data_IF_665675891821
#
_entry.id   IF_665675891821
#
_cell.length_a   1.000
_cell.length_b   1.000
_cell.length_c   1.000
_cell.angle_alpha   90.00
_cell.angle_beta   90.00
_cell.angle_gamma   90.00
#
_symmetry.space_group_name_H-M   'P 1'
#
loop_
_entity.id
_entity.type
_entity.pdbx_description
1 polymer ?
#
# COMPACT_ATOMS: atom_id res chain seq x y z
N UNK A 1 3.53 54.15 -4.49
CA UNK A 1 3.78 52.96 -3.00
C UNK A 1 2.23 52.64 -3.23
N UNK A 2 1.81 51.55 -3.66
CA UNK A 2 0.52 50.73 -3.34
C UNK A 2 0.51 50.21 -2.24
N UNK A 3 -0.05 50.66 -1.31
CA UNK A 3 -0.10 50.04 -0.06
C UNK A 3 -1.27 48.89 -0.13
N UNK A 4 -0.74 47.72 -0.05
CA UNK A 4 -1.96 46.80 -0.59
C UNK A 4 -2.73 46.45 0.96
N UNK A 5 -4.03 46.79 1.42
CA UNK A 5 -4.79 46.20 1.80
C UNK A 5 -5.20 45.00 1.44
N UNK A 6 -4.55 44.24 1.91
CA UNK A 6 -4.75 42.33 1.78
C UNK A 6 -5.32 42.44 3.17
N UNK A 7 -6.45 42.17 2.97
CA UNK A 7 -7.85 41.83 4.50
C UNK A 7 -7.07 40.58 4.92
N UNK A 8 -6.51 40.71 6.28
CA UNK A 8 -5.47 39.45 6.67
C UNK A 8 -5.96 38.46 7.23
N UNK A 9 -6.94 37.70 5.57
CA UNK A 9 -6.52 36.00 6.28
C UNK A 9 -5.56 35.51 6.54
N UNK A 10 -5.76 35.24 8.58
CA UNK A 10 -4.66 34.53 8.91
C UNK A 10 -4.85 33.17 7.94
N UNK A 11 -3.75 32.35 7.66
CA UNK A 11 -4.18 31.31 6.65
C UNK A 11 -3.02 29.84 7.48
N UNK A 12 -4.06 28.88 8.52
CA UNK A 12 -3.41 28.13 9.41
C UNK A 12 -3.39 26.92 8.80
N UNK A 13 -2.34 26.16 8.83
CA UNK A 13 -2.22 24.45 8.34
C UNK A 13 -2.52 23.45 9.80
N UNK A 14 -3.29 22.94 9.29
CA UNK A 14 -3.87 22.03 10.35
C UNK A 14 -2.92 20.51 10.43
N UNK A 15 -2.39 20.26 11.71
CA UNK A 15 -1.65 19.23 11.60
C UNK A 15 -2.16 18.53 12.94
N UNK A 16 -2.28 16.67 12.69
CA UNK A 16 -2.67 15.58 13.25
C UNK A 16 -1.65 15.10 14.06
N UNK A 17 -1.27 14.84 15.02
CA UNK A 17 -0.33 14.38 15.88
C UNK A 17 -0.08 12.65 15.78
N UNK A 18 0.45 11.64 15.49
CA UNK A 18 0.55 10.57 15.41
C UNK A 18 1.35 10.00 16.63
N UNK A 19 0.76 9.84 17.82
CA UNK A 19 1.37 9.26 18.88
C UNK A 19 1.01 8.25 19.20
N UNK A 20 1.37 7.58 19.97
CA UNK A 20 1.24 5.99 20.17
C UNK A 20 -0.01 5.95 20.89
N UNK A 21 -0.09 7.07 21.86
CA UNK A 21 -1.37 7.91 22.47
C UNK A 21 -2.72 7.83 22.19
N UNK A 22 -3.68 6.85 22.37
CA UNK A 22 -4.97 7.04 21.46
C UNK A 22 -5.71 8.45 21.08
N UNK A 23 -5.39 9.11 21.82
CA UNK A 23 -5.56 10.82 21.60
C UNK A 23 -4.82 11.65 20.38
N UNK A 24 -5.51 11.34 19.54
CA UNK A 24 -4.63 12.19 18.44
C UNK A 24 -5.10 13.52 18.90
N UNK A 25 -3.72 14.33 19.11
CA UNK A 25 -4.43 15.89 19.44
C UNK A 25 -3.79 16.40 17.82
N UNK A 26 -4.86 17.48 17.84
CA UNK A 26 -4.45 18.13 16.44
C UNK A 26 -4.46 19.77 17.08
N UNK A 27 -3.40 20.58 16.17
CA UNK A 27 -2.44 22.05 16.28
C UNK A 27 -2.86 22.78 15.01
N UNK A 28 -2.64 23.50 15.03
CA UNK A 28 -2.99 24.94 14.11
C UNK A 28 -1.91 25.78 13.80
N UNK A 29 -0.71 25.39 12.75
CA UNK A 29 0.23 26.33 12.53
C UNK A 29 -0.05 27.45 11.51
N UNK A 30 0.56 28.78 11.81
CA UNK A 30 0.44 30.16 10.35
C UNK A 30 1.15 29.53 9.46
N UNK A 31 0.62 29.42 8.55
CA UNK A 31 1.61 29.59 7.23
C UNK A 31 2.14 31.25 7.20
N UNK A 32 3.21 31.19 6.29
CA UNK A 32 4.07 32.14 5.90
C UNK A 32 4.19 32.36 4.43
N UNK A 33 4.11 33.48 3.96
CA UNK A 33 4.61 33.82 2.15
C UNK A 33 5.75 33.87 2.18
N UNK A 34 6.28 33.14 1.69
CA UNK A 34 7.99 32.83 0.92
C UNK A 34 8.36 33.87 -0.35
N UNK A 35 9.51 34.97 0.50
CA UNK A 35 9.61 35.91 -0.49
C UNK A 35 9.96 35.71 -1.87
N UNK A 36 10.40 34.08 -2.21
CA UNK A 36 11.37 34.14 -3.29
C UNK A 36 10.08 33.05 -4.01
N UNK A 37 9.42 32.42 -3.74
CA UNK A 37 8.75 31.79 -4.92
C UNK A 37 6.77 32.45 -4.74
N UNK A 38 6.80 33.19 -3.68
CA UNK A 38 5.67 33.80 -3.40
C UNK A 38 4.49 32.69 -2.99
N UNK A 39 4.66 31.82 -2.93
CA UNK A 39 4.11 30.41 -2.13
C UNK A 39 3.36 30.42 -0.62
N UNK A 40 2.83 30.16 -0.31
CA UNK A 40 2.53 30.12 1.35
C UNK A 40 3.14 28.47 1.71
N UNK A 41 4.09 28.72 2.47
CA UNK A 41 5.03 27.63 3.27
C UNK A 41 4.51 27.54 5.07
N UNK A 42 4.98 26.50 4.88
CA UNK A 42 5.00 26.10 7.36
C UNK A 42 6.34 25.67 7.38
N UNK A 43 7.09 26.84 8.21
CA UNK A 43 8.36 26.10 8.80
C UNK A 43 8.40 25.37 9.41
N UNK A 44 9.82 24.22 9.22
CA UNK A 44 9.82 22.75 9.96
C UNK A 44 10.23 23.18 11.54
N UNK A 45 10.75 24.42 11.52
CA UNK A 45 11.35 24.88 13.18
C UNK A 45 10.07 25.38 13.84
N UNK A 46 8.88 25.55 13.00
CA UNK A 46 7.58 26.07 14.03
C UNK A 46 6.88 24.93 14.34
N UNK A 47 7.01 23.63 13.25
CA UNK A 47 5.98 22.39 13.45
C UNK A 47 7.05 21.90 15.22
N UNK A 48 8.00 21.54 14.94
CA UNK A 48 9.17 21.40 15.95
C UNK A 48 8.73 22.02 17.63
N UNK A 49 8.21 23.59 17.33
CA UNK A 49 7.84 24.15 18.57
C UNK A 49 7.15 23.38 19.39
N UNK A 50 6.15 23.29 18.75
CA UNK A 50 4.47 22.99 18.93
C UNK A 50 4.96 21.16 19.51
N UNK A 51 5.52 20.67 18.21
CA UNK A 51 5.79 19.25 18.15
C UNK A 51 6.96 18.67 18.70
N UNK A 52 7.40 18.67 19.80
CA UNK A 52 8.11 18.13 20.43
C UNK A 52 8.70 16.50 19.78
N UNK A 53 10.32 16.41 19.08
CA UNK A 53 10.14 15.15 18.50
C UNK A 53 9.57 14.97 16.76
N UNK A 54 8.84 16.54 16.48
CA UNK A 54 8.47 15.62 15.30
C UNK A 54 10.01 15.45 14.10
N UNK A 55 9.43 14.38 13.84
CA UNK A 55 10.37 13.75 13.00
C UNK A 55 10.31 14.08 11.38
N UNK A 56 9.11 13.32 11.00
CA UNK A 56 8.39 13.52 10.03
C UNK A 56 7.30 14.07 9.72
N UNK A 57 6.78 14.16 8.52
CA UNK A 57 5.40 15.07 7.65
C UNK A 57 4.58 13.83 6.98
N UNK A 58 3.93 13.46 6.86
CA UNK A 58 2.55 12.73 5.96
C UNK A 58 0.83 12.85 5.62
N UNK A 59 0.45 12.48 4.66
CA UNK A 59 -0.67 13.13 4.14
C UNK A 59 -1.27 11.22 3.70
N UNK A 60 -1.66 10.81 4.70
CA UNK A 60 -2.40 9.37 4.66
C UNK A 60 -1.00 8.77 4.52
N UNK A 61 -0.99 8.05 3.43
CA UNK A 61 -0.11 6.96 3.57
C UNK A 61 1.40 7.71 2.62
N UNK A 62 1.23 8.85 2.25
CA UNK A 62 2.33 9.43 1.08
C UNK A 62 3.30 10.19 2.47
N UNK A 63 4.69 10.39 2.27
CA UNK A 63 5.44 11.17 2.96
C UNK A 63 5.05 12.53 1.95
N UNK A 64 5.61 13.68 2.99
CA UNK A 64 5.83 14.69 2.42
C UNK A 64 6.76 15.37 2.51
N UNK A 65 7.70 15.54 1.41
CA UNK A 65 8.64 16.10 1.45
C UNK A 65 9.45 17.49 1.48
N UNK A 66 10.42 17.94 2.82
CA UNK A 66 10.89 19.44 2.22
C UNK A 66 10.76 19.85 0.97
N UNK A 67 10.83 21.09 1.00
CA UNK A 67 10.69 22.03 -0.48
C UNK A 67 12.20 21.88 -0.52
N UNK A 68 12.30 21.35 -2.01
CA UNK A 68 14.02 21.66 -2.58
C UNK A 68 14.12 22.93 -3.61
N UNK A 69 15.06 23.63 -3.63
CA UNK A 69 15.95 23.96 -4.94
C UNK A 69 16.07 23.74 -6.49
N UNK A 70 16.19 24.20 -7.04
CA UNK A 70 16.38 23.59 -8.64
C UNK A 70 17.78 22.52 -8.79
N UNK A 71 18.19 22.56 -7.78
CA UNK A 71 19.89 21.34 -7.65
C UNK A 71 19.18 20.44 -6.64
N UNK A 72 18.06 20.53 -6.27
CA UNK A 72 17.30 19.48 -5.45
C UNK A 72 17.54 19.33 -3.99
N UNK A 73 18.41 20.51 -3.85
CA UNK A 73 18.93 20.37 -2.22
C UNK A 73 17.80 21.11 -1.34
N UNK A 74 17.87 20.48 0.48
CA UNK A 74 17.00 21.20 0.69
C UNK A 74 16.89 22.41 1.30
N UNK A 75 15.93 23.14 1.30
CA UNK A 75 15.69 25.01 1.56
C UNK A 75 16.03 25.07 2.61
N UNK A 76 16.79 25.79 2.79
CA UNK A 76 17.71 26.58 4.45
C UNK A 76 16.90 27.39 4.41
N UNK A 77 15.70 27.68 5.51
CA UNK A 77 15.43 27.06 6.83
C UNK A 77 14.34 25.84 6.07
N UNK A 78 14.77 24.41 6.36
CA UNK A 78 13.35 23.53 6.29
C UNK A 78 12.08 24.26 6.25
N UNK A 79 11.27 23.74 5.12
CA UNK A 79 9.94 24.08 4.65
C UNK A 79 8.82 23.42 4.24
N UNK A 80 7.58 23.27 4.30
CA UNK A 80 6.72 22.33 3.18
C UNK A 80 6.13 23.69 2.67
N UNK A 81 5.24 23.17 1.91
CA UNK A 81 4.51 23.82 0.96
C UNK A 81 2.72 23.88 2.16
N UNK A 82 2.24 24.85 1.95
CA UNK A 82 1.05 25.20 2.39
C UNK A 82 -0.02 23.84 1.72
N UNK A 83 -0.85 23.77 2.70
CA UNK A 83 -2.31 22.30 2.08
C UNK A 83 -3.38 22.98 2.34
N UNK A 84 -4.20 23.94 1.92
CA UNK A 84 -5.30 24.36 2.28
C UNK A 84 -6.10 22.94 2.75
N UNK A 85 -7.34 22.98 3.22
CA UNK A 85 -8.26 22.18 3.93
C UNK A 85 -7.53 20.43 3.92
N UNK A 86 -6.26 20.50 4.10
CA UNK A 86 -6.03 19.10 4.42
C UNK A 86 -4.92 19.16 5.67
N UNK A 87 -5.51 18.25 6.35
CA UNK A 87 -5.06 17.65 7.62
C UNK A 87 -3.47 16.79 7.31
N UNK A 88 -3.05 17.09 8.08
CA UNK A 88 -1.38 16.34 7.69
C UNK A 88 -0.42 16.12 9.12
N UNK A 89 -0.69 14.49 9.07
CA UNK A 89 -0.19 13.83 10.07
C UNK A 89 1.50 14.12 10.21
N UNK A 90 1.87 14.70 11.68
CA UNK A 90 3.22 14.77 11.96
C UNK A 90 3.40 13.61 12.66
N UNK A 91 4.43 12.94 12.66
CA UNK A 91 5.14 11.94 13.28
C UNK A 91 6.02 12.06 14.34
N UNK A 92 6.13 11.57 14.93
CA UNK A 92 6.82 11.92 16.41
C UNK A 92 7.87 10.94 16.76
N UNK A 93 9.26 11.06 16.66
CA UNK A 93 10.36 10.17 16.90
C UNK A 93 9.88 9.50 18.29
N UNK A 94 9.76 8.03 18.77
CA UNK A 94 9.82 7.46 19.90
C UNK A 94 11.23 7.28 20.50
N UNK A 95 11.31 7.98 21.75
CA UNK A 95 12.05 8.47 22.36
C UNK A 95 12.79 7.38 23.24
N UNK A 96 11.80 6.27 22.79
CA UNK A 96 12.56 4.45 23.42
C UNK A 96 14.01 4.10 22.90
N UNK A 97 14.28 4.65 22.08
CA UNK A 97 15.55 3.94 21.33
C UNK A 97 16.99 4.66 22.03
N UNK A 98 17.46 5.67 22.71
CA UNK A 98 18.53 6.42 22.91
C UNK A 98 19.27 5.94 24.32
N UNK A 99 18.32 5.04 25.06
CA UNK A 99 19.08 4.57 26.64
C UNK A 99 19.96 3.81 26.64
N UNK A 100 20.13 2.91 25.83
CA UNK A 100 20.54 1.27 25.49
C UNK A 100 21.95 0.97 25.21
N UNK A 101 22.78 2.52 24.93
CA UNK A 101 24.51 2.06 24.31
C UNK A 101 24.84 2.79 25.61
N UNK A 102 24.96 2.11 26.71
CA UNK A 102 25.97 2.57 28.14
C UNK A 102 27.01 1.22 27.58
N UNK A 103 28.41 1.30 26.77
CA UNK A 103 29.17 0.49 26.98
C UNK A 103 29.41 -0.91 28.70
N UNK A 104 29.21 -1.89 28.72
CA UNK A 104 29.10 -2.42 30.08
C UNK A 104 30.58 -3.43 29.70
N UNK A 105 31.48 -3.08 31.05
CA UNK A 105 32.68 -3.46 30.76
C UNK A 105 32.75 -4.99 31.23
N UNK A 106 33.22 -5.60 30.09
CA UNK A 106 33.59 -6.85 30.71
C UNK A 106 33.39 -7.40 32.37
N UNK A 107 33.18 -8.92 31.94
CA UNK A 107 33.81 -10.20 32.48
C UNK A 107 33.21 -11.67 31.63
N UNK A 108 34.17 -11.96 31.34
CA UNK A 108 34.24 -13.49 31.69
C UNK A 108 33.41 -15.22 31.45
N UNK A 109 33.50 -15.57 30.46
CA UNK A 109 33.52 -17.01 30.80
C UNK A 109 32.59 -17.86 31.23
N UNK A 110 32.01 -18.64 30.47
CA UNK A 110 32.33 -20.50 30.18
C UNK A 110 31.00 -21.54 29.73
N UNK A 111 31.77 -22.37 28.98
CA UNK A 111 31.69 -24.07 28.97
C UNK A 111 30.08 -24.39 28.39
N UNK A 112 30.14 -25.49 27.47
CA UNK A 112 30.37 -26.36 26.31
C UNK A 112 29.74 -27.03 26.58
N UNK A 113 29.24 -28.59 25.18
CA UNK A 113 29.18 -29.94 25.01
C UNK A 113 28.21 -30.31 25.12
N UNK A 114 27.14 -30.80 24.19
CA UNK A 114 26.71 -32.14 24.56
C UNK A 114 26.16 -32.51 23.10
N UNK A 115 27.22 -34.06 22.30
CA UNK A 115 26.58 -34.86 21.52
C UNK A 115 26.20 -35.70 21.99
N UNK A 116 24.88 -36.91 20.77
CA UNK A 116 24.67 -38.13 20.58
C UNK A 116 23.54 -38.78 21.41
N UNK A 117 22.93 -39.03 20.78
CA UNK A 117 22.71 -40.63 20.15
C UNK A 117 21.66 -41.07 19.01
N UNK A 118 22.12 -41.92 17.65
CA UNK A 118 21.17 -42.68 16.81
C UNK A 118 22.00 -43.86 16.50
N UNK A 119 22.34 -44.71 16.98
CA UNK A 119 23.31 -45.80 16.05
C UNK A 119 22.78 -47.32 16.75
N UNK A 120 21.62 -47.64 16.56
CA UNK A 120 20.99 -48.22 17.15
C UNK A 120 19.88 -49.08 15.95
N UNK A 121 20.24 -48.96 14.83
CA UNK A 121 19.10 -50.25 13.63
C UNK A 121 20.21 -50.66 12.69
N UNK A 122 19.83 -52.00 12.35
CA UNK A 122 20.41 -52.66 10.90
C UNK A 122 21.44 -53.94 11.90
N UNK A 123 21.14 -55.10 11.91
CA UNK A 123 20.84 -56.21 11.91
C UNK A 123 20.47 -56.77 12.52
N UNK A 124 19.68 -57.60 12.06
CA UNK A 124 18.68 -58.63 11.60
C UNK A 124 18.48 -59.42 10.54
N UNK A 125 18.79 -59.34 9.38
CA UNK A 125 18.23 -60.19 7.98
C UNK A 125 19.13 -61.08 7.16
N UNK A 126 19.81 -61.70 7.66
CA UNK A 126 20.53 -62.59 7.00
C UNK A 126 20.71 -64.48 7.88
N UNK A 127 20.13 -65.79 6.90
CA UNK A 127 20.40 -66.55 7.05
C UNK A 127 19.12 -67.59 6.61
N UNK A 128 18.82 -68.46 5.43
CA UNK A 128 18.36 -69.31 4.91
C UNK A 128 18.45 -69.21 3.36
N UNK A 129 18.89 -70.20 2.39
CA UNK A 129 18.81 -70.57 2.09
C UNK A 129 19.99 -71.44 0.74
N UNK A 130 19.77 -73.25 1.02
CA UNK A 130 20.55 -73.72 -0.09
C UNK A 130 20.13 -74.16 -1.54
N UNK A 131 21.81 -73.76 -2.27
CA UNK A 131 21.70 -74.63 -3.75
C UNK A 131 20.57 -75.70 -3.98
N UNK A 132 20.08 -74.96 -5.18
CA UNK A 132 20.20 -75.69 -6.76
C UNK A 132 18.84 -75.09 -7.76
N UNK A 133 19.80 -74.63 -8.81
CA UNK A 133 19.10 -73.89 -9.60
C UNK A 133 19.36 -72.37 -9.79
N UNK A 134 20.20 -71.89 -9.57
CA UNK A 134 20.27 -70.46 -8.98
C UNK A 134 20.93 -69.32 -10.47
N UNK A 135 21.34 -70.21 -11.76
CA UNK A 135 21.31 -69.45 -13.06
C UNK A 135 20.60 -68.58 -13.54
N UNK A 136 19.69 -69.28 -13.40
CA UNK A 136 18.06 -68.27 -14.19
C UNK A 136 17.59 -67.87 -13.20
N UNK A 137 17.44 -68.09 -12.09
CA UNK A 137 16.51 -67.06 -11.30
C UNK A 137 16.75 -65.25 -11.10
N UNK A 138 18.77 -65.30 -11.28
CA UNK A 138 19.35 -64.06 -10.80
C UNK A 138 19.11 -63.03 -12.14
N UNK A 139 18.43 -63.61 -13.24
CA UNK A 139 18.43 -62.96 -14.20
C UNK A 139 16.84 -62.71 -14.56
N UNK A 140 15.92 -63.06 -14.27
CA UNK A 140 14.33 -62.41 -13.72
C UNK A 140 14.58 -61.49 -12.81
N UNK A 141 15.00 -61.71 -11.92
CA UNK A 141 15.09 -60.65 -10.55
C UNK A 141 15.64 -59.40 -10.93
N UNK A 142 16.69 -59.40 -12.17
CA UNK A 142 17.61 -58.13 -12.41
C UNK A 142 16.57 -57.20 -13.39
N UNK A 143 15.41 -58.00 -14.09
CA UNK A 143 14.77 -57.26 -15.65
C UNK A 143 13.68 -56.80 -14.57
N UNK A 144 13.19 -57.18 -13.21
CA UNK A 144 12.47 -56.70 -12.61
C UNK A 144 12.76 -55.68 -11.80
N UNK A 145 13.30 -55.63 -11.11
CA UNK A 145 14.25 -54.47 -10.51
C UNK A 145 14.59 -53.35 -11.47
N UNK A 146 15.01 -53.35 -12.72
CA UNK A 146 15.13 -52.29 -13.88
C UNK A 146 14.06 -51.94 -14.09
N UNK A 147 13.05 -52.76 -14.35
CA UNK A 147 11.81 -51.87 -14.79
C UNK A 147 10.79 -51.40 -13.83
N UNK A 148 10.98 -51.87 -12.25
CA UNK A 148 10.79 -50.66 -11.19
C UNK A 148 11.23 -49.80 -11.05
N UNK A 149 12.46 -50.04 -11.26
CA UNK A 149 13.38 -48.27 -11.15
C UNK A 149 12.99 -47.58 -12.65
N UNK A 150 12.98 -48.13 -13.29
CA UNK A 150 12.43 -47.37 -14.71
C UNK A 150 10.89 -46.30 -14.51
N UNK A 151 9.96 -47.35 -13.91
CA UNK A 151 8.67 -46.88 -13.73
C UNK A 151 8.64 -45.82 -12.40
N UNK A 152 9.53 -46.00 -11.70
CA UNK A 152 9.62 -44.95 -10.38
C UNK A 152 10.37 -43.50 -10.99
N UNK A 153 10.94 -43.58 -11.50
CA UNK A 153 11.78 -42.41 -12.20
C UNK A 153 11.06 -41.91 -13.67
N UNK A 154 9.50 -42.54 -13.72
CA UNK A 154 8.99 -41.94 -14.47
C UNK A 154 8.32 -41.28 -14.15
N UNK A 155 7.98 -41.83 -13.05
CA UNK A 155 6.70 -41.22 -11.88
C UNK A 155 7.17 -40.15 -11.32
N UNK A 156 8.81 -40.31 -10.85
CA UNK A 156 9.32 -38.61 -10.52
C UNK A 156 9.29 -37.68 -11.74
N UNK A 157 9.49 -37.78 -12.57
CA UNK A 157 9.77 -36.98 -13.45
C UNK A 157 8.16 -36.25 -13.94
N UNK A 158 7.16 -37.01 -13.60
CA UNK A 158 5.96 -36.68 -13.79
C UNK A 158 5.39 -35.90 -12.95
N UNK A 159 6.13 -36.20 -11.65
CA UNK A 159 5.23 -35.38 -10.50
C UNK A 159 6.53 -33.94 -10.62
N UNK A 160 7.24 -33.67 -11.18
CA UNK A 160 8.05 -32.78 -11.01
C UNK A 160 7.96 -31.95 -12.30
N UNK A 161 6.99 -32.04 -13.35
CA UNK A 161 6.59 -31.34 -14.07
C UNK A 161 4.81 -30.98 -13.85
N UNK A 162 4.55 -31.62 -12.53
CA UNK A 162 3.05 -31.32 -12.35
C UNK A 162 3.20 -29.77 -11.53
N UNK A 163 4.14 -30.29 -10.50
CA UNK A 163 4.61 -29.27 -9.45
C UNK A 163 4.61 -27.92 -10.36
N UNK A 164 6.18 -27.53 -11.22
CA UNK A 164 6.29 -26.38 -11.77
C UNK A 164 4.90 -25.75 -12.51
N UNK A 165 4.01 -26.71 -13.31
CA UNK A 165 2.86 -25.82 -14.05
C UNK A 165 1.99 -25.44 -12.52
N UNK A 166 1.97 -26.05 -11.69
CA UNK A 166 1.02 -25.38 -10.84
C UNK A 166 1.79 -23.82 -9.94
N UNK A 167 2.82 -24.31 -9.60
CA UNK A 167 3.66 -22.89 -9.62
C UNK A 167 3.94 -22.07 -10.55
N UNK A 168 4.02 -22.02 -11.71
CA UNK A 168 3.58 -21.30 -13.09
C UNK A 168 2.19 -20.52 -13.19
N UNK A 169 1.34 -21.39 -12.61
CA UNK A 169 0.20 -21.11 -12.88
C UNK A 169 -0.36 -20.24 -11.53
N UNK A 170 0.19 -20.17 -10.18
CA UNK A 170 0.28 -19.20 -8.94
C UNK A 170 1.11 -17.94 -9.58
N UNK A 171 2.01 -17.98 -9.99
CA UNK A 171 2.98 -16.57 -10.34
C UNK A 171 1.96 -16.19 -11.24
N UNK A 172 1.43 -16.28 -12.15
CA UNK A 172 0.94 -15.99 -13.20
C UNK A 172 -0.80 -15.41 -12.59
N UNK A 173 -1.08 -15.90 -12.02
CA UNK A 173 -2.45 -15.63 -10.77
C UNK A 173 -2.06 -13.81 -10.43
N UNK A 174 -0.38 -14.21 -9.85
CA UNK A 174 -0.40 -13.22 -8.69
C UNK A 174 -0.40 -11.64 -9.55
N UNK A 175 0.68 -11.85 -10.95
CA UNK A 175 0.33 -11.09 -11.64
C UNK A 175 -0.68 -10.26 -11.68
N UNK A 176 -1.65 -10.81 -12.30
CA UNK A 176 -2.76 -10.58 -12.57
C UNK A 176 -3.68 -9.81 -11.33
N UNK A 177 -3.59 -10.16 -10.24
CA UNK A 177 -3.98 -9.37 -9.10
C UNK A 177 -3.28 -7.97 -8.22
N UNK A 178 -1.69 -8.44 -8.72
CA UNK A 178 -0.89 -7.14 -8.74
C UNK A 178 -1.95 -5.85 -9.97
N UNK A 179 -1.69 -6.54 -10.95
CA UNK A 179 -2.28 -5.34 -12.05
C UNK A 179 -3.88 -5.09 -12.04
N UNK A 180 -4.58 -5.61 -11.34
CA UNK A 180 -6.17 -5.45 -10.89
C UNK A 180 -5.86 -4.72 -9.90
N UNK A 181 -5.29 -4.22 -8.84
CA UNK A 181 -4.71 -3.70 -7.85
C UNK A 181 -4.47 -2.02 -7.83
N UNK A 182 -3.35 -2.13 -9.19
CA UNK A 182 -3.06 -0.76 -9.81
C UNK A 182 -4.05 -0.04 -10.08
N UNK A 183 -4.80 -0.82 -11.12
CA UNK A 183 -5.81 -0.67 -11.86
C UNK A 183 -6.75 0.59 -10.79
N UNK A 184 -7.46 0.05 -9.78
CA UNK A 184 -8.18 0.30 -8.64
C UNK A 184 -7.47 1.92 -7.62
N UNK A 185 -6.51 1.62 -7.79
CA UNK A 185 -5.96 2.79 -7.00
C UNK A 185 -5.40 3.89 -7.95
N UNK A 186 -5.21 3.72 -8.77
CA UNK A 186 -5.47 4.93 -10.29
C UNK A 186 -6.91 5.20 -10.31
N UNK A 187 -7.89 4.56 -10.23
CA UNK A 187 -9.32 4.85 -10.30
C UNK A 187 -9.41 5.78 -8.86
N UNK A 188 -9.48 5.19 -8.32
CA UNK A 188 -9.60 5.91 -6.71
C UNK A 188 -9.41 7.91 -6.46
N UNK A 189 -7.46 7.54 -7.28
CA UNK A 189 -6.83 8.78 -7.40
C UNK A 189 -7.53 10.01 -8.00
N UNK A 190 -8.18 9.34 -9.50
CA UNK A 190 -9.14 10.32 -10.44
C UNK A 190 -9.96 10.12 -9.72
N UNK A 191 -10.89 9.77 -9.60
CA UNK A 191 -12.00 10.15 -8.43
C UNK A 191 -12.16 11.32 -8.16
N UNK A 192 -10.91 11.72 -6.85
CA UNK A 192 -10.78 13.02 -6.47
C UNK A 192 -10.04 13.91 -7.30
N UNK A 193 -9.56 13.62 -8.10
CA UNK A 193 -9.22 14.52 -9.02
C UNK A 193 -10.95 15.16 -9.89
N UNK A 194 -11.32 14.53 -11.16
CA UNK A 194 -12.68 14.56 -10.71
C UNK A 194 -13.50 15.52 -9.93
N UNK A 195 -13.54 15.25 -9.05
CA UNK A 195 -14.34 15.90 -7.76
C UNK A 195 -13.68 17.14 -7.27
N UNK A 196 -12.70 17.41 -7.71
CA UNK A 196 -11.71 18.76 -7.55
C UNK A 196 -12.26 19.90 -8.34
N UNK A 197 -12.22 19.28 -9.54
CA UNK A 197 -12.90 20.08 -11.22
C UNK A 197 -13.76 20.35 -11.55
N UNK A 198 -15.13 19.88 -10.41
CA UNK A 198 -16.36 19.71 -10.62
C UNK A 198 -16.51 21.22 -9.97
N UNK A 199 -16.08 21.61 -8.53
CA UNK A 199 -15.99 22.55 -8.18
C UNK A 199 -15.55 23.25 -8.35
N UNK A 200 -14.77 23.64 -9.05
CA UNK A 200 -14.03 24.59 -9.59
C UNK A 200 -14.59 25.13 -10.59
N UNK A 201 -15.49 24.27 -11.81
CA UNK A 201 -15.98 24.75 -12.80
C UNK A 201 -17.55 25.15 -12.11
N UNK A 202 -17.90 24.65 -11.35
CA UNK A 202 -19.32 25.12 -10.82
C UNK A 202 -19.12 26.74 -10.02
N UNK A 203 -17.99 27.02 -9.45
CA UNK A 203 -17.69 28.34 -8.92
C UNK A 203 -17.42 29.38 -9.82
N UNK A 204 -16.79 28.83 -10.92
CA UNK A 204 -16.37 29.97 -12.02
C UNK A 204 -17.48 29.98 -13.10
N UNK A 205 -18.92 29.22 -13.01
CA UNK A 205 -19.88 29.37 -13.61
C UNK A 205 -20.90 30.57 -12.60
N UNK A 206 -20.86 30.66 -11.61
CA UNK A 206 -21.10 31.30 -10.49
C UNK A 206 -20.64 32.81 -10.84
N UNK A 207 -19.56 32.96 -11.02
CA UNK A 207 -19.23 34.07 -11.79
C UNK A 207 -19.63 34.75 -13.07
N UNK A 208 -20.31 34.14 -13.93
CA UNK A 208 -20.62 34.25 -14.98
C UNK A 208 -22.41 35.12 -15.08
N UNK A 209 -22.95 34.78 -14.31
CA UNK A 209 -24.07 35.59 -13.66
C UNK A 209 -24.51 36.70 -12.67
N UNK A 210 -23.28 37.08 -12.59
CA UNK A 210 -23.06 38.18 -11.97
C UNK A 210 -23.68 39.35 -12.91
N UNK A 211 -24.82 40.30 -12.28
CA UNK A 211 -25.45 41.25 -13.13
C UNK A 211 -24.45 42.80 -13.00
N UNK A 212 -23.61 42.92 -14.08
CA UNK A 212 -22.47 44.00 -13.89
C UNK A 212 -21.74 44.96 -15.23
N UNK A 213 -22.80 45.12 -15.99
CA UNK A 213 -22.48 46.10 -16.68
C UNK A 213 -21.26 46.63 -17.28
N UNK A 214 -20.50 46.24 -18.05
CA UNK A 214 -19.79 47.26 -19.57
C UNK A 214 -19.85 46.72 -20.65
N UNK A 215 -20.78 46.54 -21.80
CA UNK A 215 -20.37 46.21 -22.97
C UNK A 215 -19.74 47.18 -23.74
N UNK A 216 -18.82 46.88 -24.58
CA UNK A 216 -19.25 47.27 -25.88
C UNK A 216 -17.32 46.82 -26.23
N UNK A 217 -16.13 45.98 -25.69
CA UNK A 217 -15.34 45.72 -26.80
C UNK A 217 -14.56 44.24 -26.59
N UNK A 218 -15.25 43.50 -25.16
CA UNK A 218 -14.94 41.49 -25.17
C UNK A 218 -15.22 40.76 -25.70
N UNK A 219 -16.16 40.89 -26.69
CA UNK A 219 -17.07 39.93 -27.21
C UNK A 219 -15.91 38.72 -27.66
N UNK A 220 -14.94 38.94 -28.41
CA UNK A 220 -14.23 38.51 -28.70
C UNK A 220 -13.23 37.10 -27.83
N UNK A 221 -12.94 38.08 -26.66
CA UNK A 221 -12.25 37.13 -25.53
C UNK A 221 -13.14 35.84 -25.06
N UNK A 222 -14.26 36.24 -25.04
CA UNK A 222 -15.85 35.45 -24.44
C UNK A 222 -16.19 34.17 -25.11
N UNK A 223 -16.23 34.74 -26.42
CA UNK A 223 -16.36 33.65 -27.52
C UNK A 223 -15.12 32.45 -27.57
N UNK A 224 -13.81 33.27 -27.30
CA UNK A 224 -13.14 32.19 -27.07
C UNK A 224 -12.43 31.56 -26.07
N UNK A 225 -13.18 32.02 -24.70
CA UNK A 225 -13.31 31.12 -23.16
C UNK A 225 -14.61 30.04 -23.64
N UNK A 226 -15.42 30.51 -24.07
CA UNK A 226 -16.64 29.42 -24.07
C UNK A 226 -15.73 27.95 -25.28
N UNK A 227 -15.43 28.59 -26.14
CA UNK A 227 -14.69 27.32 -27.02
C UNK A 227 -13.81 26.79 -26.26
N UNK A 228 -12.75 27.23 -25.50
CA UNK A 228 -11.98 26.48 -24.32
C UNK A 228 -12.86 25.37 -23.50
N UNK A 229 -13.60 26.20 -23.44
CA UNK A 229 -14.57 25.35 -22.08
C UNK A 229 -15.01 23.98 -22.65
N UNK A 230 -15.55 24.17 -23.52
CA UNK A 230 -16.51 23.46 -24.70
C UNK A 230 -15.38 21.84 -25.14
N UNK A 231 -14.41 22.38 -25.44
CA UNK A 231 -13.32 22.04 -26.02
C UNK A 231 -12.95 21.04 -24.82
N UNK A 232 -12.80 21.76 -23.62
CA UNK A 232 -12.26 20.56 -22.23
C UNK A 232 -13.55 19.93 -22.04
N UNK A 233 -14.55 19.95 -22.01
CA UNK A 233 -15.84 18.90 -21.49
C UNK A 233 -15.78 17.98 -22.97
N UNK A 234 -15.38 18.23 -23.95
CA UNK A 234 -15.63 17.03 -25.09
C UNK A 234 -14.13 15.92 -24.81
N UNK A 235 -13.23 16.77 -24.41
CA UNK A 235 -11.62 15.78 -23.81
C UNK A 235 -12.40 14.93 -22.57
N UNK A 236 -13.03 15.71 -22.07
CA UNK A 236 -13.18 14.72 -20.39
C UNK A 236 -14.41 13.65 -20.82
N UNK A 237 -15.39 14.24 -22.00
CA UNK A 237 -16.10 12.76 -22.31
C UNK A 237 -15.70 11.54 -22.77
N UNK A 238 -15.03 12.05 -24.02
CA UNK A 238 -14.24 11.00 -24.65
C UNK A 238 -13.24 9.84 -23.62
N UNK A 239 -12.62 10.48 -23.03
CA UNK A 239 -12.17 9.95 -21.31
C UNK A 239 -12.87 9.03 -20.67
N UNK A 240 -14.15 9.56 -20.31
CA UNK A 240 -14.85 8.74 -19.84
C UNK A 240 -15.73 7.42 -20.88
N UNK A 241 -15.82 7.98 -21.95
CA UNK A 241 -16.43 6.86 -22.91
C UNK A 241 -15.52 5.71 -22.84
N UNK A 242 -14.30 5.74 -23.04
CA UNK A 242 -13.55 4.64 -23.39
C UNK A 242 -12.42 3.89 -22.35
N UNK A 243 -13.10 4.52 -20.87
CA UNK A 243 -12.74 4.05 -19.52
C UNK A 243 -14.39 2.83 -19.40
N UNK A 244 -15.88 3.53 -19.80
CA UNK A 244 -16.96 3.00 -19.78
C UNK A 244 -16.67 1.70 -20.47
N UNK A 245 -16.14 2.00 -21.76
CA UNK A 245 -15.63 0.79 -22.39
C UNK A 245 -14.62 -0.34 -22.13
N UNK A 246 -13.58 0.26 -22.12
CA UNK A 246 -12.59 -0.47 -20.89
C UNK A 246 -13.23 -1.75 -19.40
N UNK A 247 -14.07 -0.90 -18.98
CA UNK A 247 -15.24 -1.21 -17.90
C UNK A 247 -15.77 -2.42 -18.36
N UNK A 248 -16.43 -1.76 -19.45
CA UNK A 248 -18.05 -3.31 -19.76
C UNK A 248 -17.44 -3.94 -20.80
N UNK A 249 -15.67 -4.06 -21.61
CA UNK A 249 -15.00 -5.37 -22.27
C UNK A 249 -14.17 -5.83 -21.08
N UNK A 250 -13.87 -5.35 -19.81
CA UNK A 250 -13.31 -6.50 -18.91
C UNK A 250 -14.83 -6.91 -18.28
N UNK A 251 -15.87 -7.90 -19.39
CA UNK A 251 -15.94 -9.13 -19.00
C UNK A 251 -15.63 -10.01 -18.24
N UNK A 252 -15.09 -10.28 -17.38
CA UNK A 252 -14.62 -10.87 -16.79
C UNK A 252 -15.76 -11.62 -16.43
N UNK A 253 -16.22 -13.73 -17.28
CA UNK A 253 -17.08 -13.99 -17.20
C UNK A 253 -17.18 -14.43 -15.75
N UNK A 254 -17.56 -14.31 -14.74
CA UNK A 254 -17.31 -14.23 -13.45
C UNK A 254 -17.98 -15.72 -13.18
N UNK A 255 -18.70 -16.69 -13.40
CA UNK A 255 -19.15 -18.01 -13.61
C UNK A 255 -17.83 -19.08 -13.58
N UNK A 256 -16.44 -18.53 -14.30
CA UNK A 256 -15.35 -19.32 -14.45
C UNK A 256 -15.00 -19.09 -12.59
N UNK A 257 -15.21 -18.78 -11.87
CA UNK A 257 -14.34 -18.77 -10.13
C UNK A 257 -15.09 -18.96 -9.33
N UNK A 258 -14.90 -19.95 -8.76
CA UNK A 258 -16.00 -20.92 -8.01
C UNK A 258 -15.94 -19.49 -6.29
N UNK A 259 -16.05 -18.35 -6.59
CA UNK A 259 -16.59 -17.59 -5.80
C UNK A 259 -17.42 -18.60 -3.93
N UNK A 260 -16.82 -18.69 -3.13
CA UNK A 260 -17.38 -19.13 -1.82
C UNK A 260 -18.60 -18.57 -1.95
N UNK A 261 -20.13 -18.72 -2.21
CA UNK A 261 -21.15 -18.48 -2.21
C UNK A 261 -21.85 -18.36 -0.68
N UNK A 262 -21.31 -19.14 -0.20
CA UNK A 262 -21.80 -18.99 1.78
C UNK A 262 -20.57 -18.69 2.53
N UNK A 263 -20.49 -17.60 3.29
CA UNK A 263 -19.71 -16.64 4.29
C UNK A 263 -20.42 -16.89 5.69
N UNK A 264 -19.88 -17.12 6.77
CA UNK A 264 -20.58 -16.47 8.17
C UNK A 264 -19.50 -15.73 9.15
N UNK A 265 -20.39 -14.81 9.28
CA UNK A 265 -19.44 -13.69 10.01
C UNK A 265 -20.13 -13.58 11.62
N UNK A 266 -19.06 -14.20 12.41
CA UNK A 266 -18.99 -14.23 13.94
C UNK A 266 -18.51 -13.56 14.91
N UNK A 267 -18.70 -12.75 15.95
CA UNK A 267 -18.36 -11.67 16.69
C UNK A 267 -16.72 -12.84 17.13
N UNK A 268 -16.03 -11.71 17.33
CA UNK A 268 -14.62 -12.28 17.75
C UNK A 268 -14.70 -12.38 19.83
N UNK A 269 -14.39 -13.59 19.54
CA UNK A 269 -14.17 -13.45 21.53
C UNK A 269 -13.23 -12.51 21.94
N UNK A 270 -13.92 -11.61 22.80
CA UNK A 270 -12.33 -10.40 23.46
C UNK A 270 -11.92 -11.49 23.72
N UNK A 271 -9.99 -11.20 23.69
CA UNK A 271 -9.13 -11.69 24.37
C UNK A 271 -8.58 -11.13 25.61
N UNK A 272 -8.19 -11.59 26.98
CA UNK A 272 -8.48 -11.18 27.92
C UNK A 272 -7.36 -9.52 27.74
N UNK A 273 -6.64 -9.18 27.24
CA UNK A 273 -5.69 -7.98 27.05
C UNK A 273 -6.84 -6.87 25.95
N UNK A 274 -7.87 -6.85 25.07
CA UNK A 274 -8.92 -6.31 24.57
C UNK A 274 -9.42 -5.67 25.29
N UNK A 275 -10.04 -5.89 26.57
CA UNK A 275 -10.47 -5.88 27.73
C UNK A 275 -10.44 -4.43 28.27
N UNK A 276 -9.20 -3.90 27.80
CA UNK A 276 -8.45 -2.95 29.08
C UNK A 276 -8.09 -1.89 27.77
N UNK A 277 -8.53 -2.01 26.61
CA UNK A 277 -7.59 -1.10 25.60
C UNK A 277 -8.67 -0.50 24.96
N UNK A 278 -9.95 -0.93 24.36
CA UNK A 278 -11.00 -0.75 23.35
C UNK A 278 -12.07 -1.65 23.95
N UNK A 279 -13.37 -1.04 24.67
CA UNK A 279 -14.34 -1.72 25.22
C UNK A 279 -15.33 -1.80 24.44
N UNK A 280 -15.12 -0.99 22.92
CA UNK A 280 -16.49 -0.83 22.25
C UNK A 280 -16.32 -1.30 20.42
N UNK A 281 -14.76 -1.51 20.67
CA UNK A 281 -14.93 -2.19 18.93
C UNK A 281 -15.13 -3.81 18.88
N UNK A 282 -16.54 -3.69 18.45
CA UNK A 282 -17.21 -4.89 18.05
C UNK A 282 -16.22 -5.23 17.40
N UNK A 283 -15.26 -6.46 17.23
CA UNK A 283 -14.67 -7.07 16.40
C UNK A 283 -15.47 -8.17 15.41
N UNK A 284 -15.65 -8.40 14.03
CA UNK A 284 -16.08 -9.37 13.54
C UNK A 284 -14.86 -10.64 12.73
N UNK A 285 -15.27 -11.99 12.32
CA UNK A 285 -14.77 -12.75 11.48
C UNK A 285 -15.43 -13.13 10.61
N UNK A 286 -14.85 -13.14 9.38
CA UNK A 286 -15.64 -13.90 8.08
C UNK A 286 -14.91 -15.10 7.78
N UNK A 287 -15.77 -16.45 7.87
CA UNK A 287 -15.39 -17.15 7.42
C UNK A 287 -16.14 -17.55 6.10
N UNK A 288 -15.21 -18.38 5.33
CA UNK A 288 -16.00 -18.87 4.03
C UNK A 288 -16.24 -19.89 3.79
N UNK A 289 -17.67 -20.79 3.38
CA UNK A 289 -17.47 -22.58 3.69
C UNK A 289 -17.44 -22.62 2.06
N UNK A 290 -16.56 -23.84 2.01
CA UNK A 290 -16.64 -24.92 1.07
C UNK A 290 -17.45 -25.54 0.83
N UNK A 291 -18.02 -25.50 -0.33
CA UNK A 291 -18.86 -26.67 -0.62
C UNK A 291 -18.39 -27.73 -1.32
N UNK A 292 -18.13 -28.85 -0.32
CA UNK A 292 -17.41 -29.95 -0.34
C UNK A 292 -18.48 -31.04 -1.12
#
# INVERSE_FOLDING_TARGET
MISDHSSGVDYFQEFRILSVSPSASTIFIQSKLDKKTGERIVLWKDIQREIKNADRIRNGNKSISFMTDGDFEELVPLRILYHPGIVLDVIVASQEQEAAITPASTSSAQNSTRESSNAAQLQALVHSTRHDGVVSATHRFNDLTIATMETMNENLATQSTVLEREQQKFLQGHERLLHGAHLKGDMVQQQLQISNIDNYIMDELRMLDAPGNTFNNNNNNHQLYTIRLLQQMINRQVILENRIQAVMTQNYELHEYPIPRLFIVLPKAPKRRDKIIQPLTKQFRLYFLCEC
#
